data_IF_916239518251
#
_entry.id   IF_916239518251
#
_cell.length_a   1.000
_cell.length_b   1.000
_cell.length_c   1.000
_cell.angle_alpha   90.00
_cell.angle_beta   90.00
_cell.angle_gamma   90.00
#
_symmetry.space_group_name_H-M   'P 1'
#
loop_
_entity.id
_entity.type
_entity.pdbx_description
1 polymer ?
#
# COMPACT_ATOMS: atom_id res chain seq x y z
N UNK A 1 -23.57 -10.29 2.52
CA UNK A 1 -22.45 -10.38 3.14
C UNK A 1 -21.69 -9.89 2.12
N UNK A 2 -20.47 -8.50 2.34
CA UNK A 2 -19.85 -7.77 1.83
C UNK A 2 -18.29 -8.72 1.64
N UNK A 3 -18.46 -8.70 0.57
CA UNK A 3 -17.21 -8.83 -0.13
C UNK A 3 -16.15 -7.81 -1.18
N UNK A 4 -14.49 -7.75 -1.05
CA UNK A 4 -13.87 -7.36 -1.89
C UNK A 4 -13.54 -8.49 -3.00
N UNK A 5 -13.55 -7.73 -4.41
CA UNK A 5 -13.28 -8.32 -5.42
C UNK A 5 -12.42 -7.99 -6.27
N UNK A 6 -11.20 -8.56 -6.29
CA UNK A 6 -9.75 -7.88 -6.75
C UNK A 6 -10.12 -8.55 -8.34
N UNK A 7 -9.95 -8.27 -8.89
CA UNK A 7 -9.63 -8.35 -10.10
C UNK A 7 -8.38 -8.09 -11.56
N UNK A 8 -7.31 -8.91 -11.58
CA UNK A 8 -6.62 -8.72 -12.44
C UNK A 8 -5.80 -8.70 -13.93
N UNK A 9 -6.42 -7.88 -14.43
CA UNK A 9 -6.27 -7.77 -16.04
C UNK A 9 -4.73 -7.50 -16.84
N UNK A 10 -4.74 -8.12 -18.24
CA UNK A 10 -3.47 -8.29 -18.59
C UNK A 10 -3.68 -7.26 -19.16
N UNK A 11 -4.89 -6.84 -20.08
CA UNK A 11 -4.86 -5.74 -21.21
C UNK A 11 -5.85 -4.57 -20.20
N UNK A 12 -5.27 -3.52 -20.53
CA UNK A 12 -6.02 -2.05 -20.08
C UNK A 12 -7.16 -1.71 -20.58
N UNK A 13 -7.59 -2.16 -21.80
CA UNK A 13 -8.77 -2.14 -22.11
C UNK A 13 -9.93 -2.96 -21.57
N UNK A 14 -9.59 -3.74 -21.05
CA UNK A 14 -10.52 -5.06 -20.63
C UNK A 14 -10.82 -4.32 -19.40
N UNK A 15 -9.49 -3.82 -18.36
CA UNK A 15 -10.25 -3.25 -17.42
C UNK A 15 -11.25 -2.56 -17.06
N UNK A 16 -11.34 -1.36 -18.32
CA UNK A 16 -11.80 0.02 -18.40
C UNK A 16 -13.38 -0.87 -18.90
N UNK A 17 -13.37 -1.78 -19.69
CA UNK A 17 -14.56 -2.43 -20.39
C UNK A 17 -15.47 -3.27 -19.13
N UNK A 18 -14.79 -3.76 -18.25
CA UNK A 18 -15.04 -4.43 -17.09
C UNK A 18 -15.82 -3.36 -15.86
N UNK A 19 -15.22 -2.00 -15.51
CA UNK A 19 -15.55 -1.03 -14.59
C UNK A 19 -16.87 -0.61 -15.23
N UNK A 20 -16.51 -0.08 -16.77
CA UNK A 20 -17.77 0.43 -17.42
C UNK A 20 -18.95 -0.44 -17.38
N UNK A 21 -18.95 -1.71 -17.44
CA UNK A 21 -20.20 -2.36 -17.63
C UNK A 21 -20.66 -2.65 -15.77
N UNK A 22 -20.11 -2.75 -14.76
CA UNK A 22 -20.20 -2.73 -14.08
C UNK A 22 -20.95 -1.31 -13.22
N UNK A 23 -20.20 -0.17 -13.65
CA UNK A 23 -20.75 0.88 -13.74
C UNK A 23 -22.13 1.37 -14.53
N UNK A 24 -22.59 0.34 -15.21
CA UNK A 24 -23.69 0.98 -15.43
C UNK A 24 -24.88 0.10 -15.82
N UNK A 25 -24.56 -1.06 -14.40
CA UNK A 25 -25.31 -1.90 -14.03
C UNK A 25 -24.90 -2.44 -12.61
N UNK A 26 -24.77 -1.17 -11.73
CA UNK A 26 -24.19 -1.57 -10.57
C UNK A 26 -25.13 -2.68 -9.49
N UNK A 27 -26.48 -2.46 -9.81
CA UNK A 27 -27.43 -2.94 -9.24
C UNK A 27 -28.14 -3.79 -10.15
N UNK A 28 -28.20 -5.14 -9.86
CA UNK A 28 -29.01 -6.42 -10.53
C UNK A 28 -29.87 -7.58 -9.67
N UNK A 29 -30.67 -8.12 -10.16
CA UNK A 29 -31.15 -9.63 -9.26
C UNK A 29 -30.00 -10.15 -8.47
N UNK A 30 -29.14 -10.11 -9.30
CA UNK A 30 -27.68 -11.20 -8.75
C UNK A 30 -26.69 -10.45 -7.52
N UNK A 31 -26.14 -9.30 -7.70
CA UNK A 31 -25.51 -8.92 -6.95
C UNK A 31 -25.79 -7.53 -7.10
N UNK A 32 -24.70 -6.48 -6.35
CA UNK A 32 -24.78 -4.85 -6.07
C UNK A 32 -23.03 -4.77 -6.02
N UNK A 33 -22.77 -3.94 -6.53
CA UNK A 33 -21.24 -3.25 -6.13
C UNK A 33 -21.52 -1.59 -5.99
N UNK A 34 -21.02 -1.69 -4.41
CA UNK A 34 -21.33 -0.20 -4.49
C UNK A 34 -20.28 0.39 -4.31
N UNK A 35 -18.75 -0.26 -4.68
CA UNK A 35 -17.70 0.95 -4.96
C UNK A 35 -16.90 -0.14 -6.17
N UNK A 36 -15.91 0.37 -7.26
CA UNK A 36 -14.93 -0.03 -7.71
C UNK A 36 -13.83 1.01 -8.26
N UNK A 37 -12.72 0.69 -8.32
CA UNK A 37 -11.72 1.37 -8.74
C UNK A 37 -11.02 0.58 -9.11
N UNK A 38 -10.73 1.25 -10.61
CA UNK A 38 -9.57 0.46 -11.22
C UNK A 38 -8.12 1.49 -11.56
N UNK A 39 -7.19 0.66 -10.91
CA UNK A 39 -6.09 0.81 -10.88
C UNK A 39 -4.94 -0.05 -11.92
N UNK A 40 -3.42 0.83 -12.00
CA UNK A 40 -2.69 1.01 -12.76
C UNK A 40 -1.23 0.36 -12.15
N UNK A 41 -0.29 -0.76 -12.23
CA UNK A 41 0.96 -0.68 -11.40
C UNK A 41 1.84 0.10 -12.36
N UNK A 42 2.58 0.61 -12.07
CA UNK A 42 3.47 1.31 -13.01
C UNK A 42 4.69 1.94 -11.99
N UNK A 43 6.03 1.46 -12.54
CA UNK A 43 7.29 1.72 -11.54
C UNK A 43 7.46 1.53 -10.41
N UNK A 44 6.73 0.85 -9.65
CA UNK A 44 6.21 0.56 -8.35
C UNK A 44 5.24 1.33 -7.65
N UNK A 45 4.73 2.29 -8.21
CA UNK A 45 3.91 2.84 -7.59
C UNK A 45 2.36 2.18 -8.15
N UNK A 46 0.84 2.55 -7.41
CA UNK A 46 -0.38 2.45 -8.11
C UNK A 46 -0.95 3.92 -8.31
N UNK A 47 -1.45 3.55 -10.07
CA UNK A 47 -2.02 4.88 -10.24
C UNK A 47 -3.57 4.57 -10.39
N UNK A 48 -4.34 5.10 -9.54
CA UNK A 48 -5.70 5.38 -9.79
C UNK A 48 -6.16 5.37 -11.59
N UNK A 49 -6.85 4.77 -12.28
CA UNK A 49 -7.30 5.26 -13.43
C UNK A 49 -8.74 5.59 -13.72
N UNK A 50 -9.55 4.92 -13.16
CA UNK A 50 -10.94 5.58 -13.24
C UNK A 50 -11.38 4.68 -11.51
N UNK A 51 -12.98 5.31 -11.66
CA UNK A 51 -13.45 5.01 -10.30
C UNK A 51 -15.31 5.19 -10.38
N UNK A 52 -15.56 3.93 -9.83
CA UNK A 52 -17.29 5.10 -9.29
C UNK A 52 -17.37 4.80 -8.30
N UNK A 53 -18.55 5.36 -7.84
CA UNK A 53 -19.45 5.06 -5.64
C UNK A 53 -20.75 5.56 -6.15
N UNK A 54 -21.63 4.16 -5.94
CA UNK A 54 -23.18 4.22 -6.14
C UNK A 54 -23.23 4.66 -4.97
N UNK A 55 -22.91 5.48 -4.20
CA UNK A 55 -24.08 5.48 -2.17
C UNK A 55 -24.59 4.50 -1.88
N UNK A 56 -24.80 3.23 -2.48
CA UNK A 56 -25.43 1.84 -1.59
C UNK A 56 -24.76 2.03 -1.03
N UNK A 57 -24.86 1.97 0.29
CA UNK A 57 -24.88 1.54 1.84
C UNK A 57 -24.59 0.06 2.03
N UNK A 58 -23.33 -0.30 2.21
CA UNK A 58 -23.19 -1.94 2.62
C UNK A 58 -23.40 -2.04 3.88
N UNK A 59 -23.38 -3.25 4.57
CA UNK A 59 -23.76 -3.78 5.93
C UNK A 59 -22.33 -3.06 6.81
N UNK A 60 -21.39 -2.73 6.66
CA UNK A 60 -20.02 -2.32 6.94
C UNK A 60 -20.44 -0.63 6.66
N UNK A 61 -21.03 0.58 7.30
CA UNK A 61 -21.32 1.66 6.55
C UNK A 61 -20.34 2.71 7.36
N UNK A 62 -19.17 2.17 8.03
CA UNK A 62 -17.98 3.05 8.33
C UNK A 62 -17.38 3.37 7.73
N UNK A 63 -16.85 2.48 7.10
CA UNK A 63 -15.84 2.32 5.69
C UNK A 63 -15.51 2.14 4.17
N UNK A 64 -17.18 2.14 3.75
CA UNK A 64 -17.13 2.34 2.47
C UNK A 64 -16.29 2.90 1.59
N UNK A 65 -16.12 4.46 1.12
CA UNK A 65 -15.36 4.89 0.59
C UNK A 65 -13.50 4.44 1.45
N UNK A 66 -13.82 4.54 2.70
CA UNK A 66 -12.61 4.38 3.02
C UNK A 66 -11.83 2.69 3.06
N UNK A 67 -12.33 1.85 3.07
CA UNK A 67 -12.13 0.40 2.94
C UNK A 67 -11.88 0.30 1.44
N UNK A 68 -11.87 0.49 0.22
CA UNK A 68 -11.10 0.80 -1.21
C UNK A 68 -10.24 1.45 -1.00
N UNK A 69 -10.25 3.07 -0.52
CA UNK A 69 -8.94 4.03 -0.22
C UNK A 69 -7.90 3.73 0.02
N UNK A 70 -8.44 2.62 1.66
CA UNK A 70 -7.65 2.27 2.45
C UNK A 70 -6.23 1.36 1.90
N UNK A 71 -7.40 0.11 1.33
CA UNK A 71 -6.64 -1.17 0.40
C UNK A 71 -5.66 -0.24 -0.74
N UNK A 72 -6.21 0.37 -1.31
CA UNK A 72 -5.51 1.07 -2.66
C UNK A 72 -4.17 2.13 -1.64
N UNK A 73 -4.76 2.49 -0.65
CA UNK A 73 -2.98 3.50 -0.30
C UNK A 73 -1.99 2.80 0.40
N UNK A 74 -2.59 1.69 1.06
CA UNK A 74 -1.68 0.37 1.49
C UNK A 74 -0.85 0.16 0.19
N UNK A 75 -1.12 -0.83 -0.84
CA UNK A 75 -0.89 -1.28 -1.78
C UNK A 75 0.07 -0.37 -2.47
N UNK A 76 -0.33 1.19 -2.83
CA UNK A 76 0.44 1.73 -3.50
C UNK A 76 1.37 2.39 -2.42
N UNK A 77 1.72 2.36 -1.21
CA UNK A 77 2.44 2.80 -0.19
C UNK A 77 3.66 2.36 0.20
N UNK A 78 4.35 2.32 1.18
CA UNK A 78 5.62 1.69 1.48
C UNK A 78 5.37 0.65 1.78
N UNK A 79 4.48 0.52 2.28
CA UNK A 79 4.24 -1.69 2.71
C UNK A 79 4.01 -2.10 1.12
N UNK A 80 3.10 -1.48 0.64
CA UNK A 80 2.72 -2.61 -0.77
C UNK A 80 4.07 -2.71 -1.68
N UNK A 81 4.99 -1.39 -1.93
CA UNK A 81 6.43 -1.25 -2.13
C UNK A 81 7.22 -2.35 -1.73
N UNK A 82 7.21 -2.62 -0.39
CA UNK A 82 8.27 -4.01 0.64
C UNK A 82 7.43 -5.52 0.60
N UNK A 83 5.87 -5.45 0.10
CA UNK A 83 5.44 -6.77 -0.27
C UNK A 83 5.68 -7.43 -2.13
N UNK A 84 5.43 -6.24 -2.31
CA UNK A 84 5.54 -6.59 -3.92
C UNK A 84 6.72 -6.18 -4.98
N UNK A 85 7.58 -5.69 -3.86
CA UNK A 85 9.22 -5.46 -4.75
C UNK A 85 9.99 -6.65 -3.93
N UNK A 86 10.80 -6.94 -5.44
CA UNK A 86 12.16 -7.76 -5.17
C UNK A 86 12.88 -7.52 -3.54
N UNK A 87 12.56 -6.68 -2.95
CA UNK A 87 12.82 -6.46 -1.71
C UNK A 87 12.74 -6.82 -0.06
N UNK A 88 11.67 -8.02 -0.34
CA UNK A 88 10.82 -8.11 0.23
C UNK A 88 11.72 -9.26 1.07
N UNK A 89 13.43 -9.59 0.91
CA UNK A 89 14.40 -10.66 1.49
C UNK A 89 15.10 -10.14 2.45
N UNK A 90 14.65 -8.63 2.90
CA UNK A 90 15.56 -7.76 4.14
C UNK A 90 14.74 -7.66 5.20
N UNK A 91 13.51 -7.98 5.40
CA UNK A 91 12.35 -7.70 6.57
C UNK A 91 12.07 -8.72 7.52
N UNK A 92 12.55 -9.17 7.11
CA UNK A 92 12.35 -10.94 8.38
C UNK A 92 12.29 -10.67 9.71
N UNK A 93 12.19 -9.56 10.02
CA UNK A 93 12.13 -9.18 11.20
C UNK A 93 10.71 -7.78 12.08
N UNK A 94 10.52 -7.27 10.63
CA UNK A 94 9.24 -6.07 11.00
C UNK A 94 7.66 -6.42 10.84
N UNK A 95 7.43 -7.49 10.34
CA UNK A 95 6.44 -7.92 9.85
C UNK A 95 6.01 -9.64 10.09
N UNK A 96 6.12 -9.58 11.33
CA UNK A 96 5.93 -11.01 12.31
C UNK A 96 3.91 -11.08 11.87
N UNK A 97 3.40 -10.39 10.59
CA UNK A 97 2.15 -10.70 10.37
C UNK A 97 1.88 -12.08 10.13
N UNK A 98 2.87 -12.99 9.50
CA UNK A 98 2.58 -14.00 9.29
C UNK A 98 2.32 -15.01 10.44
N UNK A 99 2.03 -14.99 11.87
CA UNK A 99 2.42 -16.00 13.40
C UNK A 99 0.85 -15.46 13.49
N UNK A 100 0.28 -14.15 13.41
CA UNK A 100 -1.35 -13.90 13.30
C UNK A 100 -2.32 -14.66 12.64
N UNK A 101 -1.81 -14.22 11.25
CA UNK A 101 -3.09 -15.15 10.51
C UNK A 101 -3.16 -15.95 9.60
N UNK A 102 -3.73 -17.30 10.73
CA UNK A 102 -3.67 -18.64 9.87
C UNK A 102 -4.39 -18.50 8.00
N UNK A 103 -4.34 -17.54 7.55
CA UNK A 103 -4.39 -16.95 6.20
C UNK A 103 -3.12 -16.20 5.77
N UNK A 104 -3.63 -16.30 4.89
CA UNK A 104 -2.63 -15.92 3.72
C UNK A 104 -3.18 -13.94 3.65
N UNK A 105 -2.14 -13.34 4.11
CA UNK A 105 -3.03 -11.82 3.80
C UNK A 105 -3.38 -11.36 2.27
N UNK A 106 -4.40 -11.05 2.23
CA UNK A 106 -4.93 -10.30 0.88
C UNK A 106 -4.13 -9.56 0.59
N UNK A 107 -3.93 -8.04 1.32
CA UNK A 107 -2.67 -7.51 0.43
C UNK A 107 -1.57 -7.81 0.16
N UNK A 108 -1.21 -8.73 0.21
CA UNK A 108 -0.22 -9.74 -0.37
C UNK A 108 -0.13 -9.97 -0.82
N UNK A 109 -1.44 -11.23 -0.90
CA UNK A 109 -1.71 -11.93 -2.39
C UNK A 109 -2.15 -10.98 -3.64
N UNK A 110 -2.56 -9.98 -3.10
CA UNK A 110 -3.02 -8.63 -4.36
C UNK A 110 -1.67 -8.43 -4.75
N UNK A 111 -0.84 -8.02 -3.88
CA UNK A 111 0.78 -7.53 -4.30
C UNK A 111 1.16 -8.08 -4.84
N UNK A 112 1.76 -9.48 -4.76
CA UNK A 112 2.25 -10.19 -5.59
C UNK A 112 1.98 -10.62 -6.85
N UNK A 113 0.18 -10.60 -7.11
CA UNK A 113 -0.45 -11.18 -8.23
C UNK A 113 -0.20 -9.85 -9.50
N UNK A 114 -0.09 -8.43 -8.83
CA UNK A 114 -0.31 -7.66 -9.80
C UNK A 114 1.14 -6.99 -10.21
N UNK A 115 1.54 -7.52 -11.75
CA UNK A 115 2.44 -7.15 -12.61
C UNK A 115 2.60 -5.62 -12.89
N UNK A 116 3.94 -5.02 -13.09
CA UNK A 116 4.18 -3.97 -13.51
C UNK A 116 3.76 -3.83 -15.33
N UNK A 117 2.68 -2.57 -15.50
CA UNK A 117 1.82 -2.58 -16.87
C UNK A 117 0.78 -3.05 -16.39
N UNK A 118 0.18 -3.97 -15.53
CA UNK A 118 -1.40 -4.75 -15.29
C UNK A 118 -2.01 -4.02 -14.59
N UNK A 119 -3.26 -4.03 -14.87
CA UNK A 119 -4.58 -3.01 -14.16
C UNK A 119 -4.91 -4.31 -13.45
N UNK A 120 -5.69 -3.56 -12.21
CA UNK A 120 -6.20 -4.19 -11.36
C UNK A 120 -7.43 -3.38 -10.91
N UNK A 121 -8.75 -3.85 -11.19
CA UNK A 121 -9.97 -3.33 -10.53
C UNK A 121 -10.28 -4.13 -9.30
N UNK A 122 -10.81 -3.08 -8.01
CA UNK A 122 -10.89 -3.79 -6.72
C UNK A 122 -12.32 -2.92 -6.58
N UNK A 123 -13.32 -4.01 -6.58
CA UNK A 123 -14.87 -4.00 -6.13
C UNK A 123 -15.14 -4.31 -4.82
N UNK A 124 -15.95 -3.57 -4.28
CA UNK A 124 -16.83 -3.86 -3.10
C UNK A 124 -17.97 -4.08 -3.43
N UNK A 125 -18.58 -5.64 -2.99
CA UNK A 125 -19.53 -6.06 -3.73
C UNK A 125 -20.67 -6.99 -2.95
N UNK A 126 -21.66 -7.60 -3.08
CA UNK A 126 -22.94 -7.92 -2.27
C UNK A 126 -23.34 -9.01 -3.44
N UNK A 127 -23.53 -10.14 -3.54
CA UNK A 127 -23.71 -11.22 -4.01
C UNK A 127 -24.92 -11.52 -3.54
N UNK A 128 -25.89 -12.55 -4.22
CA UNK A 128 -27.14 -13.05 -3.69
C UNK A 128 -26.66 -14.75 -3.80
N UNK A 129 -25.98 -14.87 -4.72
CA UNK A 129 -25.07 -16.19 -4.32
C UNK A 129 -23.90 -16.18 -4.69
N UNK A 130 -22.95 -16.80 -4.49
CA UNK A 130 -21.48 -16.99 -4.96
C UNK A 130 -20.79 -16.78 -5.92
N UNK A 131 -20.00 -16.17 -6.33
CA UNK A 131 -19.42 -16.29 -7.88
C UNK A 131 -20.29 -15.92 -9.29
N UNK A 132 -21.42 -15.06 -8.68
CA UNK A 132 -22.09 -14.25 -10.25
C UNK A 132 -21.26 -12.99 -10.24
N UNK A 133 -20.29 -12.42 -9.69
CA UNK A 133 -19.42 -11.59 -10.31
C UNK A 133 -18.05 -12.13 -10.92
N UNK A 134 -17.81 -12.93 -10.55
CA UNK A 134 -16.61 -14.01 -11.38
C UNK A 134 -17.38 -14.54 -12.47
N UNK A 135 -18.35 -15.00 -12.29
CA UNK A 135 -18.88 -15.57 -13.71
C UNK A 135 -18.94 -14.67 -14.54
N UNK A 136 -19.85 -13.22 -14.63
CA UNK A 136 -19.96 -11.93 -15.29
C UNK A 136 -18.27 -11.63 -15.90
N UNK A 137 -17.25 -11.56 -15.16
CA UNK A 137 -15.52 -11.10 -15.36
C UNK A 137 -14.98 -12.02 -16.35
N UNK A 138 -15.50 -13.29 -15.91
CA UNK A 138 -15.03 -14.25 -16.42
C UNK A 138 -14.93 -14.30 -18.74
N UNK A 139 -15.55 -13.87 -18.82
CA UNK A 139 -15.33 -13.46 -20.10
C UNK A 139 -14.14 -12.69 -20.83
N UNK A 140 -12.98 -11.73 -19.56
CA UNK A 140 -12.20 -11.22 -19.57
C UNK A 140 -10.83 -12.25 -19.37
N UNK A 141 -9.76 -11.90 -19.97
CA UNK A 141 -8.36 -13.31 -19.75
C UNK A 141 -8.15 -12.04 -17.90
N UNK A 142 -8.52 -12.90 -16.81
CA UNK A 142 -8.37 -11.56 -15.60
C UNK A 142 -8.43 -13.17 -14.54
N UNK A 143 -7.43 -13.16 -13.31
CA UNK A 143 -7.34 -13.49 -12.36
C UNK A 143 -8.10 -13.07 -11.44
N UNK A 144 -9.16 -13.80 -9.91
CA UNK A 144 -9.85 -12.87 -9.91
C UNK A 144 -9.26 -13.40 -8.47
N UNK A 145 -9.40 -12.78 -7.14
CA UNK A 145 -9.37 -13.14 -6.03
C UNK A 145 -10.68 -12.91 -5.01
N UNK A 146 -11.37 -13.23 -4.43
CA UNK A 146 -12.60 -12.59 -3.32
C UNK A 146 -11.85 -12.88 -1.90
N UNK A 147 -12.25 -11.95 -1.27
CA UNK A 147 -11.97 -11.76 0.24
C UNK A 147 -13.34 -10.70 0.89
N UNK A 148 -12.89 -11.55 2.19
CA UNK A 148 -14.74 -10.84 3.18
C UNK A 148 -14.06 -9.41 3.56
N UNK A 149 -14.94 -8.52 3.34
CA UNK A 149 -14.89 -7.30 3.67
C UNK A 149 -14.37 -6.77 4.34
N UNK A 150 -14.73 -7.58 5.67
CA UNK A 150 -14.49 -7.54 7.24
C UNK A 150 -12.87 -7.97 7.85
N UNK A 151 -12.17 -8.87 6.95
CA UNK A 151 -11.37 -9.67 6.76
C UNK A 151 -10.38 -8.51 6.35
N UNK A 152 -10.38 -8.19 5.26
CA UNK A 152 -9.75 -6.79 4.76
C UNK A 152 -9.63 -5.36 5.45
N UNK A 153 -10.50 -5.05 6.13
CA UNK A 153 -10.45 -3.70 6.94
C UNK A 153 -9.60 -4.22 7.80
N UNK A 154 -10.09 -5.23 8.62
CA UNK A 154 -8.70 -5.73 9.71
C UNK A 154 -7.70 -5.36 9.52
N UNK A 155 -7.15 -6.51 8.12
CA UNK A 155 -6.04 -6.19 7.70
C UNK A 155 -5.15 -4.78 7.34
N UNK A 156 -6.06 -3.74 6.67
CA UNK A 156 -5.93 -2.86 6.44
C UNK A 156 -5.87 -2.01 7.60
N UNK A 157 -6.08 -2.13 8.88
CA UNK A 157 -5.71 -1.99 10.16
C UNK A 157 -4.30 -1.86 10.52
N UNK A 158 -4.23 -3.17 10.74
CA UNK A 158 -3.40 -3.55 11.07
C UNK A 158 -1.86 -3.02 10.36
N UNK A 159 -2.00 -3.04 8.97
CA UNK A 159 -1.22 -2.87 7.89
C UNK A 159 -1.03 -0.97 8.40
N UNK A 160 -2.02 0.14 8.53
CA UNK A 160 -1.88 1.30 8.76
C UNK A 160 -0.99 1.33 10.32
N UNK A 161 -1.36 0.51 11.64
CA UNK A 161 -0.51 0.44 12.58
C UNK A 161 0.90 0.25 12.59
N UNK A 162 1.23 -0.63 11.67
CA UNK A 162 2.77 -0.90 10.99
C UNK A 162 3.14 -0.26 10.50
N UNK A 163 2.78 0.64 9.41
CA UNK A 163 3.46 1.78 8.72
C UNK A 163 3.84 2.81 9.90
N UNK A 164 2.71 3.49 10.88
CA UNK A 164 2.86 4.50 11.59
C UNK A 164 4.20 3.91 12.84
N UNK A 165 4.38 3.05 13.04
CA UNK A 165 5.52 2.58 14.13
C UNK A 165 7.10 2.30 13.49
N UNK A 166 6.65 2.16 12.21
CA UNK A 166 7.51 2.24 10.86
C UNK A 166 8.25 3.73 10.61
N UNK A 167 7.18 4.71 10.50
CA UNK A 167 7.69 6.12 10.21
C UNK A 167 8.44 6.36 11.91
N UNK A 168 7.83 5.97 12.43
CA UNK A 168 8.31 6.58 13.89
C UNK A 168 9.65 6.23 14.37
N UNK A 169 10.30 5.06 14.09
CA UNK A 169 11.44 4.26 14.24
C UNK A 169 12.32 5.13 12.91
N UNK A 170 12.07 5.24 11.99
CA UNK A 170 12.59 6.14 10.90
C UNK A 170 12.98 7.34 11.27
N UNK A 171 12.03 7.84 11.68
CA UNK A 171 12.54 9.11 11.94
C UNK A 171 13.06 9.38 13.44
N UNK A 172 13.19 8.37 14.54
CA UNK A 172 14.05 8.55 15.49
C UNK A 172 15.23 8.09 15.25
N UNK A 173 15.45 6.94 14.30
CA UNK A 173 16.89 6.38 13.99
C UNK A 173 18.00 8.18 12.76
N UNK A 174 16.32 8.85 12.05
CA UNK A 174 16.88 10.30 11.22
C UNK A 174 17.63 11.13 12.39
N UNK A 175 17.14 11.33 13.27
CA UNK A 175 17.11 12.23 14.66
C UNK A 175 18.66 11.89 15.21
N UNK A 176 18.73 10.54 15.24
CA UNK A 176 19.88 10.43 16.03
C UNK A 176 21.30 10.49 15.43
N UNK A 177 21.20 9.88 13.60
CA UNK A 177 22.56 10.34 12.88
C UNK A 177 22.56 11.66 12.56
N UNK A 178 21.94 12.57 12.62
CA UNK A 178 21.67 13.71 12.53
C UNK A 178 22.56 14.44 13.56
N UNK A 179 22.30 14.29 14.46
CA UNK A 179 22.91 14.52 16.37
C UNK A 179 23.97 13.70 16.28
N UNK A 180 24.55 12.61 15.85
CA UNK A 180 25.55 12.33 15.72
C UNK A 180 26.66 12.86 14.97
N UNK A 181 25.93 13.71 13.07
CA UNK A 181 27.07 14.07 12.64
C UNK A 181 27.12 15.57 13.23
N UNK A 182 26.50 16.06 13.97
CA UNK A 182 26.30 17.47 14.68
C UNK A 182 27.72 17.51 15.44
N UNK A 183 27.38 16.71 16.59
CA UNK A 183 28.55 16.08 17.27
C UNK A 183 30.03 16.01 16.49
N UNK A 184 30.04 15.33 15.36
CA UNK A 184 31.29 15.31 14.47
C UNK A 184 31.81 16.29 14.23
N UNK A 185 30.60 17.04 13.52
CA UNK A 185 30.85 18.48 12.64
C UNK A 185 31.77 19.60 14.05
N UNK A 186 31.06 19.86 15.03
CA UNK A 186 31.42 20.32 16.31
C UNK A 186 33.21 19.69 17.27
N UNK A 187 33.48 18.24 16.82
CA UNK A 187 34.50 18.53 17.41
C UNK A 187 35.75 18.77 16.97
N UNK A 188 35.35 18.20 14.88
CA UNK A 188 36.27 18.81 14.21
C UNK A 188 36.53 20.29 14.25
N UNK A 189 35.69 20.93 14.40
CA UNK A 189 36.00 22.53 14.54
C UNK A 189 36.90 22.83 15.73
N UNK A 190 36.28 22.45 17.15
CA UNK A 190 37.07 22.13 18.24
C UNK A 190 38.64 22.05 17.93
N UNK A 191 39.02 20.80 17.08
CA UNK A 191 40.33 20.58 16.52
C UNK A 191 41.48 21.69 15.97
N UNK A 192 40.40 21.86 14.83
CA UNK A 192 41.01 22.72 13.63
C UNK A 192 41.12 23.71 14.52
N UNK A 193 40.04 25.09 15.82
CA UNK A 193 40.35 26.06 16.77
C UNK A 193 41.89 26.15 17.44
N UNK A 194 41.68 24.39 17.37
CA UNK A 194 42.98 24.41 18.83
C UNK A 194 44.32 24.44 18.45
N UNK A 195 44.51 23.74 16.49
CA UNK A 195 45.90 24.14 15.93
C UNK A 195 45.88 25.04 15.27
N UNK A 196 44.74 25.93 14.98
CA UNK A 196 44.57 27.70 14.67
C UNK A 196 45.65 28.55 15.94
N UNK A 197 45.03 28.00 17.38
CA UNK A 197 45.60 28.94 18.38
C UNK A 197 46.77 28.55 18.61
N UNK A 198 47.88 27.08 18.85
CA UNK A 198 48.65 26.60 18.80
C UNK A 198 49.53 26.98 17.82
N UNK A 199 49.29 27.03 16.78
CA UNK A 199 49.83 28.03 15.55
C UNK A 199 50.36 29.78 15.52
N UNK A 200 49.26 30.23 16.07
CA UNK A 200 49.95 31.52 16.23
C UNK A 200 50.40 32.03 17.71
N UNK A 201 50.19 30.87 18.86
CA UNK A 201 51.19 30.75 19.85
C UNK A 201 52.18 31.04 19.69
N UNK A 202 53.08 29.50 18.56
CA UNK A 202 54.07 29.25 18.09
C UNK A 202 54.70 30.18 17.44
N UNK A 203 53.90 31.25 16.56
CA UNK A 203 54.26 32.54 15.97
C UNK A 203 54.65 33.83 16.78
N UNK A 204 54.12 33.81 17.93
CA UNK A 204 54.41 34.75 18.66
C UNK A 204 55.39 34.57 19.77
N UNK A 205 55.62 33.57 20.00
CA UNK A 205 57.14 33.17 20.36
C UNK A 205 58.56 33.23 19.92
N UNK A 206 58.60 33.25 18.47
CA UNK A 206 59.21 33.52 17.77
C UNK A 206 60.21 34.60 17.47
N UNK A 207 59.86 36.13 18.39
CA UNK A 207 60.06 37.50 18.22
C UNK A 207 60.66 37.56 19.32
#
# INVERSE_FOLDING_TARGET
MDKIITAIFKVESEGYQALTELKQNPETDKYVVSQAVLIKKENNGLNTLDSFDTGIETSNDTLAGGLIGGLVGILGGPIGMLLGGSLGALTGSVFDLGDALDNESIIEKVSDMIMDGEVCMIALAQEKEPGQLQQKLSKFNVSIVESNAAEVEEEIEQAIKAEKELEKEARAKLREAQKEDLKNKVEEKKQQLQAGIEEVKAKVNKD
#
